data_IF_020388368657
#
_entry.id   IF_020388368657
#
_cell.length_a   1.000
_cell.length_b   1.000
_cell.length_c   1.000
_cell.angle_alpha   90.00
_cell.angle_beta   90.00
_cell.angle_gamma   90.00
#
_symmetry.space_group_name_H-M   'P 1'
#
loop_
_entity.id
_entity.type
_entity.pdbx_description
1 polymer ?
#
# COMPACT_ATOMS: atom_id res chain seq x y z
N UNK A 1 -44.32 27.14 -30.53
CA UNK A 1 -42.78 26.86 -29.89
C UNK A 1 -42.90 25.26 -29.22
N UNK A 2 -43.07 24.62 -29.93
CA UNK A 2 -42.90 22.69 -29.44
C UNK A 2 -42.14 22.34 -28.94
N UNK A 3 -41.63 22.00 -28.04
CA UNK A 3 -40.48 20.86 -27.70
C UNK A 3 -40.96 19.85 -26.82
N UNK A 4 -39.82 19.14 -27.52
CA UNK A 4 -39.94 17.29 -27.21
C UNK A 4 -40.70 16.50 -28.32
N UNK A 5 -40.16 15.20 -27.69
CA UNK A 5 -38.72 14.62 -27.60
C UNK A 5 -38.71 13.37 -28.64
N UNK A 6 -38.25 13.32 -29.63
CA UNK A 6 -38.50 11.95 -30.34
C UNK A 6 -37.40 10.98 -29.82
N UNK A 7 -38.00 9.45 -29.44
CA UNK A 7 -37.41 8.43 -29.02
C UNK A 7 -35.77 7.90 -29.90
N UNK A 8 -35.32 7.87 -29.73
CA UNK A 8 -33.75 7.21 -30.07
C UNK A 8 -32.64 6.68 -28.77
N UNK A 9 -33.15 5.27 -29.05
CA UNK A 9 -32.13 4.30 -27.81
C UNK A 9 -30.80 4.16 -28.26
N UNK A 10 -29.87 5.07 -27.35
CA UNK A 10 -28.94 4.41 -27.55
C UNK A 10 -28.10 3.51 -26.36
N UNK A 11 -28.00 2.06 -26.82
CA UNK A 11 -27.78 1.51 -25.86
C UNK A 11 -26.02 1.33 -26.18
N UNK A 12 -25.40 1.56 -24.59
CA UNK A 12 -23.91 1.35 -24.58
C UNK A 12 -23.61 1.19 -23.14
N UNK A 13 -23.32 0.34 -22.43
CA UNK A 13 -22.20 -0.24 -22.04
C UNK A 13 -22.27 0.29 -20.89
N UNK A 14 -22.32 0.10 -19.39
CA UNK A 14 -21.52 -0.39 -18.13
C UNK A 14 -22.66 -0.13 -17.39
N UNK A 15 -21.95 -1.33 -16.29
CA UNK A 15 -23.53 -1.92 -15.08
C UNK A 15 -22.81 -0.56 -14.10
N UNK A 16 -24.55 -0.49 -13.71
CA UNK A 16 -25.24 0.22 -11.92
C UNK A 16 -23.78 -0.23 -11.00
N UNK A 17 -23.38 0.96 -10.42
CA UNK A 17 -23.38 0.58 -9.08
C UNK A 17 -23.61 1.83 -8.64
N UNK A 18 -24.96 1.85 -8.12
CA UNK A 18 -25.56 3.09 -6.86
C UNK A 18 -24.77 2.89 -5.46
N UNK A 19 -23.91 3.37 -5.25
CA UNK A 19 -23.06 3.75 -4.42
C UNK A 19 -23.68 4.64 -3.65
N UNK A 20 -25.22 4.63 -2.99
CA UNK A 20 -25.55 5.35 -2.30
C UNK A 20 -26.03 4.93 -0.73
N UNK A 21 -25.85 5.06 0.29
CA UNK A 21 -26.26 5.21 1.72
C UNK A 21 -26.70 3.50 2.02
N UNK A 22 -25.70 3.11 3.61
CA UNK A 22 -25.92 3.64 4.71
C UNK A 22 -24.69 2.95 5.34
N UNK A 23 -24.07 3.70 6.18
CA UNK A 23 -22.81 3.56 6.95
C UNK A 23 -22.01 4.68 7.04
N UNK A 24 -22.78 5.80 8.42
CA UNK A 24 -22.62 6.78 8.76
C UNK A 24 -21.81 6.40 10.01
N UNK A 25 -20.70 5.77 9.73
CA UNK A 25 -19.56 5.26 10.60
C UNK A 25 -17.98 5.05 10.13
N UNK A 26 -17.16 6.19 10.36
CA UNK A 26 -15.73 6.29 9.84
C UNK A 26 -15.24 6.24 8.92
N UNK A 27 -15.65 6.37 7.75
CA UNK A 27 -14.30 6.69 6.36
C UNK A 27 -13.00 7.37 7.33
N UNK A 28 -12.99 7.19 8.28
CA UNK A 28 -11.25 7.36 8.71
C UNK A 28 -10.95 6.94 6.94
N UNK A 29 -10.55 8.33 6.43
CA UNK A 29 -9.35 8.16 5.59
C UNK A 29 -8.73 7.66 5.33
N UNK A 30 -8.76 6.11 4.82
CA UNK A 30 -7.86 4.57 4.80
C UNK A 30 -6.61 4.88 4.20
N UNK A 31 -5.87 5.47 5.11
CA UNK A 31 -3.89 5.93 4.57
C UNK A 31 -4.41 6.70 3.21
N UNK A 32 -4.47 7.91 3.63
CA UNK A 32 -4.38 9.32 2.46
C UNK A 32 -3.46 8.35 1.30
N UNK A 33 -4.35 7.80 -0.38
CA UNK A 33 -3.78 7.25 -1.14
C UNK A 33 -2.69 7.58 -1.69
N UNK A 34 -2.16 8.99 -1.35
CA UNK A 34 -0.89 9.62 -1.80
C UNK A 34 0.51 8.68 -0.50
N UNK A 35 0.27 8.54 0.84
CA UNK A 35 0.58 7.48 1.38
C UNK A 35 0.86 6.27 1.50
N UNK A 36 -0.22 5.87 1.00
CA UNK A 36 -0.04 4.34 0.25
C UNK A 36 0.71 3.89 -0.92
N UNK A 37 0.60 5.17 -1.54
CA UNK A 37 1.94 4.76 -2.78
C UNK A 37 3.10 5.16 -2.60
N UNK A 38 3.62 5.98 -1.44
CA UNK A 38 4.94 6.06 -1.36
C UNK A 38 5.19 4.73 -0.92
N UNK A 39 4.33 4.29 0.41
CA UNK A 39 4.96 2.98 0.90
C UNK A 39 5.10 2.05 0.31
N UNK A 40 4.35 1.95 -1.18
CA UNK A 40 4.48 0.75 -2.29
C UNK A 40 5.75 1.27 -2.80
N UNK A 41 6.22 2.66 -3.15
CA UNK A 41 6.85 2.50 -4.19
C UNK A 41 8.73 2.68 -3.03
N UNK A 42 8.27 3.12 -1.99
CA UNK A 42 9.99 2.80 -1.14
C UNK A 42 10.22 1.38 -1.02
N UNK A 43 8.81 0.53 -0.78
CA UNK A 43 9.37 -0.66 -0.77
C UNK A 43 9.91 -1.87 -2.17
N UNK A 44 9.33 -0.64 -2.92
CA UNK A 44 9.73 -1.31 -4.76
C UNK A 44 11.10 -1.24 -4.54
N UNK A 45 11.79 0.00 -4.27
CA UNK A 45 13.08 0.25 -3.92
C UNK A 45 14.01 -0.76 -3.36
N UNK A 46 13.43 -0.48 -2.44
CA UNK A 46 14.33 -1.86 -1.09
C UNK A 46 14.28 -2.84 -1.63
N UNK A 47 13.28 -3.77 -2.48
CA UNK A 47 12.79 -4.86 -3.42
C UNK A 47 14.31 -4.84 -4.30
N UNK A 48 14.52 -3.84 -4.82
CA UNK A 48 15.14 -3.69 -6.19
C UNK A 48 17.11 -3.83 -5.53
N UNK A 49 17.06 -3.24 -4.31
CA UNK A 49 18.33 -3.03 -3.94
C UNK A 49 19.10 -4.71 -3.17
N UNK A 50 17.37 -5.38 -2.67
CA UNK A 50 18.43 -6.57 -2.38
C UNK A 50 18.95 -7.58 -2.95
N UNK A 51 18.98 -7.65 -4.47
CA UNK A 51 19.94 -8.57 -5.22
C UNK A 51 21.45 -7.83 -5.24
N UNK A 52 21.77 -6.56 -4.21
CA UNK A 52 23.22 -6.08 -4.45
C UNK A 52 23.46 -6.24 -2.71
N UNK A 53 22.58 -6.78 -2.02
CA UNK A 53 23.32 -6.63 -1.12
C UNK A 53 23.65 -7.82 -0.62
N UNK A 54 24.45 -9.03 -1.77
CA UNK A 54 24.96 -9.95 -1.17
C UNK A 54 24.39 -10.96 -0.09
N UNK A 55 22.95 -10.82 0.17
CA UNK A 55 22.23 -11.75 1.29
C UNK A 55 22.54 -13.32 0.77
N UNK A 56 23.07 -13.81 1.90
CA UNK A 56 22.19 -15.55 1.58
C UNK A 56 20.70 -15.81 1.18
N UNK A 57 21.00 -16.75 0.42
CA UNK A 57 19.49 -16.91 -0.15
C UNK A 57 18.16 -16.89 0.61
N UNK A 58 18.21 -17.67 2.00
CA UNK A 58 17.20 -17.46 3.20
C UNK A 58 17.08 -16.29 3.38
N UNK A 59 17.86 -15.26 3.81
CA UNK A 59 17.39 -14.26 4.21
C UNK A 59 17.11 -13.25 2.97
N UNK A 60 17.25 -13.32 1.84
CA UNK A 60 16.93 -12.67 0.80
C UNK A 60 15.42 -13.20 0.25
N UNK A 61 14.74 -14.60 0.68
CA UNK A 61 13.95 -15.46 0.61
C UNK A 61 13.01 -14.59 1.57
N UNK A 62 13.19 -14.33 2.90
CA UNK A 62 12.61 -14.05 4.13
C UNK A 62 12.60 -12.09 4.29
N UNK A 63 13.37 -11.69 3.38
CA UNK A 63 13.11 -10.13 3.29
C UNK A 63 12.47 -9.80 1.78
N UNK A 64 12.46 -10.76 0.71
CA UNK A 64 11.02 -10.51 -0.38
C UNK A 64 9.95 -10.73 0.07
N UNK A 65 9.62 -11.98 1.22
CA UNK A 65 8.05 -12.31 1.54
C UNK A 65 8.10 -10.69 2.55
N UNK A 66 8.55 -9.95 3.36
CA UNK A 66 8.74 -9.29 4.12
C UNK A 66 8.00 -7.69 3.14
N UNK A 67 8.78 -7.82 2.06
CA UNK A 67 8.56 -6.50 1.66
C UNK A 67 6.96 -6.97 0.52
N UNK A 68 6.73 -8.17 -0.06
CA UNK A 68 5.49 -8.57 -0.49
C UNK A 68 4.41 -7.96 0.77
N UNK A 69 4.47 -8.52 1.72
CA UNK A 69 3.28 -7.91 3.17
C UNK A 69 3.09 -6.86 2.84
N UNK A 70 4.73 -6.49 2.92
CA UNK A 70 4.46 -4.45 3.20
C UNK A 70 3.47 -4.00 1.79
N UNK A 71 4.11 -4.62 0.52
CA UNK A 71 3.12 -3.88 -0.70
C UNK A 71 1.72 -4.20 -0.34
N UNK A 72 1.52 -5.35 -0.19
CA UNK A 72 0.15 -5.93 -0.03
C UNK A 72 -1.01 -4.96 0.81
N UNK A 73 -0.05 -4.88 2.31
CA UNK A 73 -1.01 -4.45 3.07
C UNK A 73 -0.95 -2.80 2.63
N UNK A 74 -0.01 -2.33 2.05
CA UNK A 74 -0.01 -0.53 1.97
C UNK A 74 -0.94 -0.55 0.87
N UNK A 75 -1.24 -1.50 -0.09
CA UNK A 75 -2.31 -1.08 -1.00
C UNK A 75 -3.84 -1.95 -0.61
N UNK A 76 -3.84 -2.73 0.36
CA UNK A 76 -5.26 -2.77 1.17
C UNK A 76 -5.94 -2.19 1.06
N UNK A 77 -7.29 -2.79 0.78
CA UNK A 77 -8.51 -1.66 1.02
C UNK A 77 -9.27 -1.08 2.47
N UNK A 78 -8.10 -2.00 3.20
CA UNK A 78 -7.92 -2.26 5.00
C UNK A 78 -7.09 -2.37 5.67
N UNK A 79 -5.58 -1.47 5.62
CA UNK A 79 -4.15 -1.82 5.66
C UNK A 79 -4.62 -2.16 7.44
N UNK A 80 -3.88 -3.20 8.55
CA UNK A 80 -3.71 -3.00 9.52
C UNK A 80 -2.19 -2.63 9.72
N UNK A 81 -2.17 -1.72 10.75
CA UNK A 81 -1.12 -1.62 11.48
C UNK A 81 -0.16 -2.13 12.01
N UNK A 82 -0.83 -3.50 12.56
CA UNK A 82 -0.21 -4.71 13.30
C UNK A 82 0.21 -5.52 12.31
N UNK A 83 -0.15 -5.56 11.25
CA UNK A 83 1.24 -6.57 9.89
C UNK A 83 2.13 -5.65 9.31
N UNK A 84 2.14 -4.32 9.28
CA UNK A 84 2.74 -2.94 8.97
C UNK A 84 4.16 -3.18 9.57
N UNK A 85 3.35 -3.21 10.83
CA UNK A 85 4.66 -2.93 11.85
C UNK A 85 5.59 -4.41 12.08
N UNK A 86 4.55 -5.54 11.70
CA UNK A 86 5.28 -6.90 12.37
C UNK A 86 6.52 -7.04 10.77
N UNK A 87 6.04 -6.28 9.59
CA UNK A 87 6.53 -6.68 8.21
C UNK A 87 7.52 -5.81 8.14
N UNK A 88 7.33 -4.82 8.60
CA UNK A 88 8.80 -3.40 9.04
C UNK A 88 9.97 -4.15 10.04
N UNK A 89 9.20 -4.47 11.17
CA UNK A 89 10.18 -5.36 12.46
C UNK A 89 10.85 -6.65 11.78
N UNK A 90 10.28 -7.26 11.06
CA UNK A 90 11.12 -8.49 10.04
C UNK A 90 12.21 -7.71 9.23
N UNK A 91 11.82 -6.98 8.44
CA UNK A 91 13.21 -6.44 7.66
C UNK A 91 13.99 -5.80 8.24
N UNK A 92 13.80 -5.31 9.04
CA UNK A 92 15.03 -4.40 10.09
C UNK A 92 15.96 -5.21 10.82
N UNK A 93 15.32 -6.52 11.44
CA UNK A 93 15.87 -7.63 11.77
C UNK A 93 16.79 -8.12 10.93
N UNK A 94 16.22 -8.10 9.45
CA UNK A 94 17.44 -8.97 8.51
C UNK A 94 18.13 -8.48 8.02
N UNK A 95 18.02 -7.04 8.04
CA UNK A 95 18.53 -5.60 6.77
C UNK A 95 19.47 -5.07 7.57
N UNK A 96 19.11 -5.20 9.30
CA UNK A 96 19.68 -4.23 10.41
C UNK A 96 21.36 -4.38 10.34
N UNK A 97 21.79 -5.65 9.57
CA UNK A 97 23.43 -5.75 9.43
C UNK A 97 23.74 -5.37 7.81
N UNK A 98 23.40 -5.57 7.40
CA UNK A 98 23.26 -4.93 5.94
C UNK A 98 23.46 -2.98 5.60
N UNK A 99 24.79 -2.30 5.56
CA UNK A 99 24.86 -0.83 5.21
C UNK A 99 24.16 -0.24 4.16
N UNK A 100 24.36 -1.34 2.97
CA UNK A 100 23.91 -0.98 1.70
C UNK A 100 22.59 -1.23 1.75
N UNK A 101 21.34 -1.91 2.67
CA UNK A 101 19.58 -1.37 3.14
C UNK A 101 19.59 -0.53 3.70
N UNK A 102 20.36 0.06 4.28
CA UNK A 102 20.03 1.31 5.70
C UNK A 102 19.58 2.63 5.04
N UNK A 103 20.07 3.03 4.25
CA UNK A 103 18.98 4.08 3.83
C UNK A 103 17.91 3.48 3.33
N UNK A 104 17.78 2.63 1.85
CA UNK A 104 16.77 2.33 1.49
C UNK A 104 15.99 1.60 2.94
N UNK A 105 15.71 0.97 4.09
CA UNK A 105 15.25 0.96 4.91
C UNK A 105 14.59 2.53 5.64
N UNK A 106 15.44 2.94 5.50
CA UNK A 106 15.20 3.72 6.54
C UNK A 106 13.60 4.70 5.61
N UNK A 107 14.00 4.54 4.52
CA UNK A 107 13.03 5.17 3.70
C UNK A 107 11.38 4.55 3.99
N UNK A 108 11.56 3.74 3.84
CA UNK A 108 10.51 2.64 3.99
C UNK A 108 10.02 2.97 5.31
N UNK A 109 10.93 2.92 6.36
CA UNK A 109 10.41 3.55 7.55
C UNK A 109 9.11 4.70 7.91
N UNK A 110 10.43 5.62 6.87
CA UNK A 110 9.77 7.11 6.86
C UNK A 110 8.59 7.20 6.05
N UNK A 111 8.15 6.80 4.86
CA UNK A 111 7.14 6.21 3.96
C UNK A 111 6.05 5.51 5.15
N UNK A 112 6.17 4.46 5.93
CA UNK A 112 5.14 3.91 6.65
C UNK A 112 4.53 4.63 7.80
N UNK A 113 5.31 6.12 7.94
CA UNK A 113 4.92 6.60 9.37
C UNK A 113 3.40 7.40 9.01
N UNK A 114 3.37 7.82 7.88
CA UNK A 114 1.84 8.43 8.35
C UNK A 114 0.33 7.66 8.27
N UNK A 115 1.21 6.34 7.77
CA UNK A 115 0.03 5.25 7.51
C UNK A 115 -0.13 4.93 8.46
N UNK A 116 0.84 5.17 9.47
CA UNK A 116 0.50 4.49 11.16
C UNK A 116 0.32 5.19 11.56
N UNK A 117 0.36 6.30 11.91
CA UNK A 117 -0.34 7.68 12.12
C UNK A 117 -1.90 7.22 11.75
N UNK A 118 -2.24 7.03 10.60
CA UNK A 118 -3.54 7.42 10.35
C UNK A 118 -4.23 6.07 10.84
N UNK A 119 -4.00 4.82 10.99
CA UNK A 119 -4.34 3.78 11.64
C UNK A 119 -4.85 3.74 12.59
N UNK A 120 -3.68 4.13 13.67
CA UNK A 120 -3.49 4.34 14.95
C UNK A 120 -4.23 5.33 15.85
N UNK A 121 -5.27 6.01 15.53
CA UNK A 121 -6.14 6.79 16.16
C UNK A 121 -7.85 6.58 16.05
#
# INVERSE_FOLDING_TARGET
MTSQSNWGIQNNNSPNYGAQAAGAGATASVGDPVSANALAQAVAALAATLPSLELDTATAEDASAHLEDLRVEATAAQPSQGRIRRALSGLTTLLGGAAAAATALAAVEKAAEPLLRALGT
#
